data_IF_942584400740
#
_entry.id   IF_942584400740
#
_cell.length_a   1.000
_cell.length_b   1.000
_cell.length_c   1.000
_cell.angle_alpha   90.00
_cell.angle_beta   90.00
_cell.angle_gamma   90.00
#
_symmetry.space_group_name_H-M   'P 1'
#
loop_
_entity.id
_entity.type
_entity.pdbx_description
1 polymer ?
#
# COMPACT_ATOMS: atom_id res chain seq x y z
N UNK A 1 -21.67 4.67 -3.15
CA UNK A 1 -21.51 4.44 -1.42
C UNK A 1 -20.40 5.12 -1.34
N UNK A 2 -20.52 6.13 -0.11
CA UNK A 2 -19.87 7.05 0.34
C UNK A 2 -18.42 6.31 0.65
N UNK A 3 -17.24 6.63 -0.16
CA UNK A 3 -16.11 6.11 0.20
C UNK A 3 -15.26 6.84 1.75
N UNK A 4 -16.14 6.07 2.59
CA UNK A 4 -15.84 6.71 3.86
C UNK A 4 -14.17 6.67 4.29
N UNK A 5 -13.26 8.07 3.53
CA UNK A 5 -11.83 8.37 3.67
C UNK A 5 -11.67 7.65 5.28
N UNK A 6 -10.53 7.07 5.80
CA UNK A 6 -10.43 6.75 7.31
C UNK A 6 -9.30 7.31 7.50
N UNK A 7 -9.67 8.45 8.53
CA UNK A 7 -9.25 9.47 9.12
C UNK A 7 -7.60 8.46 9.61
N UNK A 8 -6.57 9.59 9.83
CA UNK A 8 -5.31 9.09 10.28
C UNK A 8 -5.16 8.86 11.92
N UNK A 9 -6.25 9.83 12.51
CA UNK A 9 -6.74 9.07 14.18
C UNK A 9 -7.02 7.92 14.25
N UNK A 10 -8.41 7.32 13.30
CA UNK A 10 -8.92 5.87 13.10
C UNK A 10 -7.73 4.73 13.15
N UNK A 11 -7.03 5.07 11.98
CA UNK A 11 -6.00 4.23 11.69
C UNK A 11 -4.77 4.05 12.78
N UNK A 12 -4.63 5.47 13.42
CA UNK A 12 -3.59 5.15 14.68
C UNK A 12 -4.21 4.60 15.98
N UNK A 13 -5.67 4.57 16.50
CA UNK A 13 -6.37 3.70 17.42
C UNK A 13 -6.26 2.43 16.95
N UNK A 14 -6.93 1.98 15.91
CA UNK A 14 -6.78 0.85 15.27
C UNK A 14 -5.38 -0.18 15.51
N UNK A 15 -4.22 0.68 15.30
CA UNK A 15 -2.90 -0.01 15.42
C UNK A 15 -2.72 -0.15 16.64
N UNK A 16 -3.19 0.82 17.55
CA UNK A 16 -3.00 0.58 19.50
C UNK A 16 -3.72 -0.44 19.72
N UNK A 17 -4.94 -0.64 19.33
CA UNK A 17 -5.43 -2.09 19.73
C UNK A 17 -5.43 -3.18 19.17
N UNK A 18 -4.49 -3.08 18.11
CA UNK A 18 -3.78 -4.67 17.39
C UNK A 18 -2.80 -4.56 18.91
N UNK A 19 -1.77 -3.45 18.81
CA UNK A 19 -0.48 -3.77 19.33
C UNK A 19 -0.81 -3.89 20.81
N UNK A 20 -2.14 -3.48 21.57
CA UNK A 20 -2.38 -4.35 22.76
C UNK A 20 -3.38 -5.99 22.74
N UNK A 21 -3.63 -6.17 21.69
CA UNK A 21 -4.25 -7.54 21.89
C UNK A 21 -2.68 -8.62 21.25
N UNK A 22 -1.64 -7.79 20.66
CA UNK A 22 -0.91 -9.01 20.28
C UNK A 22 0.65 -8.68 20.82
N UNK A 23 0.51 -8.34 21.80
CA UNK A 23 1.40 -7.38 22.35
C UNK A 23 3.05 -7.46 21.89
N UNK A 24 2.85 -6.35 20.49
CA UNK A 24 3.82 -5.97 19.64
C UNK A 24 3.40 -4.63 19.05
N UNK A 25 4.48 -3.78 18.72
CA UNK A 25 3.65 -2.56 17.76
C UNK A 25 3.90 -2.83 17.10
N UNK A 26 2.49 -2.01 16.15
CA UNK A 26 2.12 -2.04 14.60
C UNK A 26 1.90 -0.21 14.13
N UNK A 27 2.32 -0.67 13.11
CA UNK A 27 2.18 0.77 12.28
C UNK A 27 1.30 0.68 11.12
N UNK A 28 -0.04 1.25 11.27
CA UNK A 28 -1.05 0.87 10.13
C UNK A 28 -0.71 2.13 8.94
N UNK A 29 -1.02 2.10 7.66
CA UNK A 29 -0.27 2.61 6.95
C UNK A 29 -1.71 2.31 5.62
N UNK A 30 -2.36 3.73 5.34
CA UNK A 30 -3.75 3.55 4.54
C UNK A 30 -2.80 4.18 2.87
N UNK A 31 -2.61 2.49 2.48
CA UNK A 31 -2.41 2.59 0.93
C UNK A 31 -2.96 3.79 0.31
N UNK A 32 -4.30 4.11 0.28
CA UNK A 32 -5.04 5.26 -0.48
C UNK A 32 -4.06 6.64 -0.49
N UNK A 33 -3.83 7.02 0.64
CA UNK A 33 -3.06 8.37 0.84
C UNK A 33 -1.55 8.34 0.65
N UNK A 34 -0.96 6.86 0.54
CA UNK A 34 0.19 6.71 0.88
C UNK A 34 0.92 7.39 -0.72
N UNK A 35 1.96 7.74 -0.86
CA UNK A 35 2.52 7.95 -2.31
C UNK A 35 3.14 6.87 -3.25
N UNK A 36 2.86 7.07 -4.39
CA UNK A 36 3.34 6.11 -5.24
C UNK A 36 4.42 5.54 -4.63
N UNK A 37 5.42 5.92 -4.33
CA UNK A 37 6.87 5.42 -3.96
C UNK A 37 6.78 4.63 -2.93
N UNK A 38 6.12 5.16 -1.58
CA UNK A 38 5.94 3.84 -0.93
C UNK A 38 4.87 3.33 -1.02
N UNK A 39 3.55 2.77 -1.92
CA UNK A 39 3.22 2.20 -2.09
C UNK A 39 3.79 0.99 -2.89
N UNK A 40 4.58 1.43 -3.61
CA UNK A 40 5.68 0.69 -4.73
C UNK A 40 6.41 -0.24 -4.02
N UNK A 41 6.72 0.55 -2.65
CA UNK A 41 7.86 0.05 -2.02
C UNK A 41 7.39 -1.51 -0.80
N UNK A 42 5.86 -1.27 -0.37
CA UNK A 42 4.99 -1.72 0.31
C UNK A 42 4.59 -3.14 -0.61
N UNK A 43 4.26 -3.03 -1.44
CA UNK A 43 4.04 -4.03 -3.07
C UNK A 43 5.09 -5.21 -3.11
N UNK A 44 6.10 -4.41 -3.21
CA UNK A 44 7.47 -5.12 -3.83
C UNK A 44 8.26 -5.75 -2.61
N UNK A 45 8.16 -5.27 -1.26
CA UNK A 45 9.03 -6.06 0.09
C UNK A 45 7.81 -6.42 0.53
N UNK A 46 6.32 -6.01 1.03
CA UNK A 46 5.87 -6.98 2.01
C UNK A 46 5.20 -8.29 1.33
N UNK A 47 4.59 -8.89 2.61
CA UNK A 47 3.79 -10.43 2.90
C UNK A 47 2.32 -9.71 2.64
N UNK A 48 1.55 -10.70 2.04
CA UNK A 48 0.26 -10.38 1.83
C UNK A 48 -0.27 -11.52 2.79
N UNK A 49 -0.87 -10.46 3.96
CA UNK A 49 -1.38 -11.53 4.94
C UNK A 49 -3.20 -11.38 4.56
N UNK A 50 -3.59 -11.34 4.04
CA UNK A 50 -5.33 -10.94 3.57
C UNK A 50 -5.00 -9.44 2.07
N UNK A 51 -6.07 -10.31 1.16
CA UNK A 51 -6.61 -9.17 0.07
C UNK A 51 -8.10 -9.48 -0.52
N UNK A 52 -8.61 -8.62 -0.20
CA UNK A 52 -10.37 -8.64 -1.24
C UNK A 52 -10.15 -8.30 -2.48
N UNK A 53 -9.65 -7.31 -3.34
CA UNK A 53 -9.15 -6.92 -4.19
C UNK A 53 -8.14 -7.71 -5.14
N UNK A 54 -7.83 -8.61 -5.18
CA UNK A 54 -6.63 -9.07 -6.02
C UNK A 54 -6.20 -8.33 -7.14
N UNK A 55 -7.31 -7.80 -8.02
CA UNK A 55 -7.30 -7.20 -9.17
C UNK A 55 -6.56 -5.93 -9.16
N UNK A 56 -7.30 -5.38 -8.27
CA UNK A 56 -6.83 -3.33 -7.73
C UNK A 56 -5.42 -4.16 -7.77
N UNK A 57 -4.88 -4.80 -6.55
CA UNK A 57 -3.34 -4.71 -5.97
C UNK A 57 -2.32 -5.42 -6.78
N UNK A 58 -2.76 -6.88 -8.06
CA UNK A 58 -2.04 -7.15 -9.12
C UNK A 58 -1.93 -5.60 -9.69
N UNK A 59 -2.78 -4.66 -10.21
CA UNK A 59 -2.50 -4.05 -11.28
C UNK A 59 -1.42 -3.14 -10.53
N UNK A 60 -1.75 -2.54 -9.38
CA UNK A 60 -0.94 -1.72 -8.90
C UNK A 60 0.37 -1.99 -8.82
N UNK A 61 1.18 -3.73 -8.55
CA UNK A 61 1.94 -3.94 -8.66
C UNK A 61 2.83 -4.23 -10.17
N UNK A 62 2.09 -4.41 -10.67
CA UNK A 62 2.24 -4.14 -12.30
C UNK A 62 3.08 -2.75 -12.54
N UNK A 63 2.21 -2.03 -11.91
CA UNK A 63 2.76 -0.63 -12.16
C UNK A 63 4.15 -0.05 -11.78
N UNK A 64 3.94 -0.99 -10.05
CA UNK A 64 5.36 -1.12 -9.23
C UNK A 64 6.40 -1.54 -9.78
N UNK A 65 6.62 -2.49 -10.33
CA UNK A 65 7.31 -2.60 -11.25
C UNK A 65 8.08 -2.35 -12.54
N UNK A 66 7.08 -1.33 -13.24
CA UNK A 66 7.43 -0.82 -14.27
C UNK A 66 8.07 0.76 -13.89
N UNK A 67 7.98 0.96 -12.64
CA UNK A 67 8.74 2.57 -12.41
C UNK A 67 10.12 2.11 -11.75
N UNK A 68 10.01 0.56 -10.71
CA UNK A 68 11.42 0.41 -10.42
C UNK A 68 12.33 0.01 -11.04
N UNK A 69 11.44 -0.69 -12.67
CA UNK A 69 12.56 -1.08 -13.54
C UNK A 69 13.56 -0.09 -14.12
N UNK A 70 14.86 -0.97 -14.63
CA UNK A 70 16.09 0.31 -14.52
C UNK A 70 16.62 -0.23 -16.69
N UNK A 71 15.78 1.08 -17.01
CA UNK A 71 15.01 2.06 -17.14
C UNK A 71 13.90 1.65 -16.38
N UNK A 72 13.12 2.78 -16.21
CA UNK A 72 11.39 3.08 -16.34
C UNK A 72 11.19 2.72 -17.54
N UNK A 73 10.42 1.62 -17.57
CA UNK A 73 9.50 1.17 -18.79
C UNK A 73 8.72 2.35 -19.23
N UNK A 74 8.27 3.11 -18.31
CA UNK A 74 7.47 4.37 -18.86
C UNK A 74 8.34 5.49 -19.97
N UNK A 75 9.63 5.56 -19.81
CA UNK A 75 10.21 6.46 -20.40
C UNK A 75 10.21 5.93 -22.00
N UNK A 76 9.91 4.81 -22.10
CA UNK A 76 9.73 4.18 -23.68
C UNK A 76 8.55 4.76 -24.51
N UNK A 77 7.85 4.81 -23.67
CA UNK A 77 6.43 5.47 -24.42
C UNK A 77 6.37 7.04 -24.92
N UNK A 78 7.77 8.01 -24.41
CA UNK A 78 8.17 9.39 -24.45
C UNK A 78 9.28 9.39 -25.80
N UNK A 79 9.23 9.01 -26.17
CA UNK A 79 10.65 8.42 -27.32
C UNK A 79 9.89 8.41 -28.59
#
# INVERSE_FOLDING_TARGET
>A
MADKKISDYKIFMAAQELANLVGKDFDLVNLENASTVFKAQVLGTGEIIYDQQPQKRKGLHFYSTLLTSDPPLMWLHNV
#
